data_IF_502602419909
#
_entry.id   IF_502602419909
#
_cell.length_a   1.000
_cell.length_b   1.000
_cell.length_c   1.000
_cell.angle_alpha   90.00
_cell.angle_beta   90.00
_cell.angle_gamma   90.00
#
_symmetry.space_group_name_H-M   'P 1'
#
loop_
_entity.id
_entity.type
_entity.pdbx_description
1 polymer ?
#
# COMPACT_ATOMS: atom_id res chain seq x y z
N UNK A 1 -9.85 32.81 -1.03
CA UNK A 1 -9.13 31.55 -0.93
C UNK A 1 -9.66 30.21 -1.81
N UNK A 2 -8.78 29.95 -2.72
CA UNK A 2 -9.40 28.55 -3.28
C UNK A 2 -9.18 27.01 -1.86
N UNK A 3 -10.13 26.62 -2.05
CA UNK A 3 -9.46 25.12 -1.29
C UNK A 3 -9.68 23.97 -2.20
N UNK A 4 -8.58 22.75 -1.77
CA UNK A 4 -8.44 21.64 -2.32
C UNK A 4 -8.66 20.53 -1.97
N UNK A 5 -9.11 19.35 -2.42
CA UNK A 5 -9.13 18.17 -1.94
C UNK A 5 -8.21 17.36 -2.33
N UNK A 6 -6.86 16.45 -1.64
CA UNK A 6 -6.68 15.17 -2.07
C UNK A 6 -7.12 13.94 -1.28
N UNK A 7 -7.10 13.36 -2.34
CA UNK A 7 -7.96 11.79 -1.11
C UNK A 7 -7.16 10.63 -1.27
N UNK A 8 -6.44 9.37 -0.92
CA UNK A 8 -6.02 7.96 -0.90
C UNK A 8 -6.76 7.72 -0.28
N UNK A 9 -7.47 6.73 -1.98
CA UNK A 9 -8.61 5.26 -1.22
C UNK A 9 -8.03 4.29 -1.41
N UNK A 10 -7.43 3.86 -0.21
CA UNK A 10 -6.91 2.73 -0.19
C UNK A 10 -8.26 1.24 0.15
N UNK A 11 -7.39 0.09 0.57
CA UNK A 11 -7.72 -1.24 0.93
C UNK A 11 -7.93 -1.65 2.66
N UNK A 12 -7.16 -0.38 3.20
CA UNK A 12 -7.80 -0.36 4.71
C UNK A 12 -8.56 0.88 5.44
N UNK A 13 -7.83 1.88 4.24
CA UNK A 13 -8.36 3.39 5.22
C UNK A 13 -8.40 4.01 4.02
N UNK A 14 -9.38 5.09 4.37
CA UNK A 14 -9.39 6.30 3.18
C UNK A 14 -9.10 7.86 3.98
N UNK A 15 -7.75 8.46 3.41
CA UNK A 15 -7.29 9.29 3.84
C UNK A 15 -7.66 10.37 3.24
N UNK A 16 -7.92 11.70 3.49
CA UNK A 16 -8.81 12.92 2.89
C UNK A 16 -8.21 14.15 3.52
N UNK A 17 -7.31 15.05 2.75
CA UNK A 17 -6.77 16.37 2.72
C UNK A 17 -7.37 17.13 2.14
N UNK A 18 -7.44 18.29 3.17
CA UNK A 18 -7.78 19.44 2.82
C UNK A 18 -6.89 20.72 2.80
N UNK A 19 -6.52 21.80 1.79
CA UNK A 19 -5.28 22.45 1.64
C UNK A 19 -5.82 23.81 0.99
N UNK A 20 -5.36 24.73 0.61
CA UNK A 20 -5.34 26.16 0.50
C UNK A 20 -4.43 25.98 -0.64
N UNK A 21 -3.89 26.79 -1.71
CA UNK A 21 -3.25 27.11 -3.05
C UNK A 21 -1.79 26.67 -2.31
N UNK A 22 -0.70 26.66 -1.32
CA UNK A 22 -0.08 26.92 -0.41
C UNK A 22 0.52 25.41 0.55
N UNK A 23 -0.62 26.04 1.46
CA UNK A 23 -0.52 25.24 2.70
C UNK A 23 -1.72 23.51 3.06
N UNK A 24 -1.29 22.20 3.67
CA UNK A 24 -2.11 21.37 4.43
C UNK A 24 -2.72 22.29 5.54
N UNK A 25 -3.93 22.82 5.83
CA UNK A 25 -5.00 22.89 6.46
C UNK A 25 -5.99 22.12 7.53
N UNK A 26 -6.44 20.50 7.10
CA UNK A 26 -6.41 19.53 7.77
C UNK A 26 -6.66 17.83 6.87
N UNK A 27 -6.50 17.11 7.50
CA UNK A 27 -6.55 15.89 6.76
C UNK A 27 -7.56 15.26 8.02
N UNK A 28 -8.22 14.16 7.28
CA UNK A 28 -9.09 13.22 8.22
C UNK A 28 -8.93 11.97 7.37
N UNK A 29 -9.21 10.92 8.17
CA UNK A 29 -9.69 9.85 7.77
C UNK A 29 -10.63 8.41 8.46
N UNK A 30 -11.32 7.59 7.28
CA UNK A 30 -12.15 7.20 7.38
C UNK A 30 -11.79 5.66 6.95
N UNK A 31 -12.65 4.94 6.90
CA UNK A 31 -12.71 3.23 6.58
C UNK A 31 -12.21 2.90 5.06
N UNK A 32 -12.28 1.91 4.72
CA UNK A 32 -11.68 1.33 3.54
C UNK A 32 -12.70 1.85 2.24
N UNK A 33 -12.07 2.47 1.17
CA UNK A 33 -12.39 2.66 -0.02
C UNK A 33 -12.48 1.91 -1.13
N UNK A 34 -11.61 0.55 -1.64
CA UNK A 34 -11.63 -0.35 -2.32
C UNK A 34 -12.56 -1.47 -2.62
N UNK A 35 -13.43 -0.42 -3.58
CA UNK A 35 -14.51 -0.89 -4.17
C UNK A 35 -14.58 -2.67 -4.32
N UNK A 36 -13.71 -3.05 -4.83
CA UNK A 36 -13.65 -4.21 -5.07
C UNK A 36 -13.38 -5.30 -3.99
N UNK A 37 -12.84 -4.78 -2.88
CA UNK A 37 -12.81 -5.03 -1.81
C UNK A 37 -13.83 -5.00 -0.49
N UNK A 38 -14.42 -4.05 -0.64
CA UNK A 38 -15.52 -3.41 0.40
C UNK A 38 -16.82 -3.39 -0.34
N UNK A 39 -17.12 -3.55 -1.93
CA UNK A 39 -18.41 -2.93 -2.37
C UNK A 39 -18.50 -1.52 -2.06
N UNK A 40 -19.59 -1.02 -3.16
CA UNK A 40 -19.77 0.13 -3.63
C UNK A 40 -20.33 0.97 -2.37
N UNK A 41 -21.19 0.63 -1.85
CA UNK A 41 -21.87 0.87 -0.67
C UNK A 41 -20.84 1.56 0.80
N UNK A 42 -20.33 0.65 1.04
CA UNK A 42 -19.22 0.92 1.66
C UNK A 42 -18.28 1.96 1.48
N UNK A 43 -17.64 1.86 0.64
CA UNK A 43 -16.31 2.55 -0.50
C UNK A 43 -17.18 3.92 -0.51
N UNK A 44 -18.21 4.66 -0.91
CA UNK A 44 -18.90 5.50 -0.84
C UNK A 44 -19.34 6.30 0.56
N UNK A 45 -19.60 5.68 1.35
CA UNK A 45 -19.44 5.86 2.68
C UNK A 45 -18.15 6.39 3.23
N UNK A 46 -17.44 5.05 2.84
CA UNK A 46 -15.70 5.90 3.72
C UNK A 46 -15.37 7.44 3.05
N UNK A 47 -15.32 7.38 1.50
CA UNK A 47 -14.94 8.57 0.31
C UNK A 47 -15.47 9.83 1.28
N UNK A 48 -17.33 9.69 0.94
CA UNK A 48 -18.36 10.75 1.80
C UNK A 48 -17.63 11.07 3.51
N UNK A 49 -17.47 10.64 4.00
CA UNK A 49 -16.86 10.61 5.48
C UNK A 49 -15.81 11.00 5.59
N UNK A 50 -14.50 10.63 4.90
CA UNK A 50 -13.08 11.15 4.84
C UNK A 50 -13.20 12.87 4.59
N UNK A 51 -14.07 12.89 3.57
CA UNK A 51 -14.27 14.48 2.68
C UNK A 51 -15.21 15.50 4.24
N UNK A 52 -16.21 15.09 4.08
CA UNK A 52 -16.71 16.00 5.72
C UNK A 52 -16.29 15.97 6.90
N UNK A 53 -15.29 15.18 7.34
CA UNK A 53 -14.47 14.89 8.38
C UNK A 53 -13.31 16.19 8.09
N UNK A 54 -12.80 16.01 7.10
CA UNK A 54 -11.63 16.95 6.68
C UNK A 54 -11.93 18.10 6.81
N UNK A 55 -13.16 18.61 5.48
CA UNK A 55 -13.92 19.67 5.72
C UNK A 55 -13.98 20.75 6.94
N UNK A 56 -14.49 19.84 7.99
CA UNK A 56 -14.89 20.30 9.08
C UNK A 56 -14.19 20.60 9.69
N UNK A 57 -13.03 19.75 9.76
CA UNK A 57 -11.81 19.86 10.82
C UNK A 57 -10.49 21.16 9.92
N UNK A 58 -10.99 21.46 8.53
CA UNK A 58 -10.29 22.50 8.46
C UNK A 58 -11.30 24.24 8.47
N UNK A 59 -12.52 23.91 9.01
CA UNK A 59 -13.14 25.15 9.23
C UNK A 59 -14.58 25.53 7.89
N UNK A 60 -14.19 24.54 6.90
CA UNK A 60 -15.06 24.60 5.58
C UNK A 60 -15.95 23.57 5.51
N UNK A 61 -17.20 24.27 4.39
CA UNK A 61 -17.76 22.97 3.73
C UNK A 61 -17.95 22.62 2.38
N UNK A 62 -17.76 21.29 2.39
CA UNK A 62 -17.62 20.98 0.83
C UNK A 62 -17.74 21.30 -0.12
N UNK A 63 -18.65 22.64 -0.55
CA UNK A 63 -19.05 23.44 -1.38
C UNK A 63 -18.24 24.75 -1.70
N UNK A 64 -17.52 24.97 -0.78
CA UNK A 64 -16.09 25.60 -0.86
C UNK A 64 -14.81 25.16 -1.70
N UNK A 65 -14.84 23.79 -1.66
CA UNK A 65 -13.88 23.29 -2.86
C UNK A 65 -13.87 23.48 -3.97
N UNK A 66 -13.03 24.03 -4.62
CA UNK A 66 -12.83 23.97 -5.98
C UNK A 66 -12.31 23.29 -6.88
N UNK A 67 -11.61 21.76 -6.46
CA UNK A 67 -11.52 21.08 -7.30
C UNK A 67 -10.92 19.76 -6.45
N UNK A 68 -10.95 18.77 -6.89
CA UNK A 68 -10.63 17.26 -6.18
C UNK A 68 -9.57 16.69 -7.03
N UNK A 69 -8.84 15.90 -6.20
CA UNK A 69 -8.09 14.63 -7.09
C UNK A 69 -8.34 13.85 -6.31
N UNK A 70 -8.86 12.41 -6.71
CA UNK A 70 -8.73 10.93 -5.83
C UNK A 70 -7.64 10.15 -6.11
N UNK A 71 -7.06 9.89 -5.83
CA UNK A 71 -6.11 8.07 -6.22
C UNK A 71 -6.60 6.86 -5.35
N UNK A 72 -7.26 6.31 -6.02
CA UNK A 72 -7.89 5.15 -5.80
C UNK A 72 -7.22 3.69 -6.00
N UNK A 73 -6.64 2.52 -5.03
CA UNK A 73 -6.65 1.40 -5.63
C UNK A 73 -7.48 0.95 -6.59
N UNK A 74 -7.23 0.34 -7.53
CA UNK A 74 -7.97 -0.07 -8.51
C UNK A 74 -8.93 0.97 -9.70
N UNK A 75 -8.73 2.17 -9.11
CA UNK A 75 -8.95 3.15 -9.93
C UNK A 75 -8.39 3.43 -11.66
N UNK A 76 -7.55 2.74 -11.38
CA UNK A 76 -7.35 2.61 -13.14
C UNK A 76 -7.94 2.01 -14.15
N UNK A 77 -9.20 0.92 -13.35
CA UNK A 77 -9.89 0.95 -14.34
C UNK A 77 -11.67 2.21 -14.56
N UNK A 78 -11.78 2.31 -15.84
CA UNK A 78 -12.61 3.41 -15.96
C UNK A 78 -13.82 3.50 -15.01
N UNK A 79 -14.68 2.13 -15.03
CA UNK A 79 -15.73 1.78 -14.97
C UNK A 79 -15.94 1.86 -13.10
N UNK A 80 -15.01 2.03 -12.37
CA UNK A 80 -14.45 1.53 -10.73
C UNK A 80 -14.21 3.40 -10.62
N UNK A 81 -13.49 4.29 -11.23
CA UNK A 81 -13.60 5.38 -11.81
C UNK A 81 -14.83 6.48 -11.66
N UNK A 82 -15.80 6.03 -12.73
CA UNK A 82 -16.77 6.54 -12.78
C UNK A 82 -17.93 6.39 -11.08
N UNK A 83 -17.44 5.23 -10.64
CA UNK A 83 -18.21 5.20 -9.44
C UNK A 83 -17.73 6.05 -8.31
N UNK A 84 -16.24 6.18 -8.25
CA UNK A 84 -15.90 6.90 -7.66
C UNK A 84 -16.31 8.44 -7.46
N UNK A 85 -16.41 8.78 -9.01
CA UNK A 85 -16.58 9.98 -9.46
C UNK A 85 -18.03 10.63 -8.80
N UNK A 86 -19.09 9.67 -9.02
CA UNK A 86 -20.22 9.82 -8.96
C UNK A 86 -20.38 9.80 -7.25
N UNK A 87 -19.85 8.98 -6.49
CA UNK A 87 -19.71 9.04 -5.32
C UNK A 87 -19.79 10.12 -4.57
N UNK A 88 -18.64 10.89 -5.43
CA UNK A 88 -18.51 12.26 -4.19
C UNK A 88 -19.39 13.09 -4.92
N UNK A 89 -19.46 13.31 -6.36
CA UNK A 89 -20.28 14.42 -6.82
C UNK A 89 -21.48 14.45 -6.26
N UNK A 90 -22.13 13.87 -5.20
CA UNK A 90 -23.07 13.93 -4.42
C UNK A 90 -23.45 14.83 -2.99
N UNK A 91 -22.03 15.41 -3.50
CA UNK A 91 -21.49 15.92 -1.77
C UNK A 91 -20.57 17.15 -2.40
N UNK A 92 -20.00 17.19 -3.34
CA UNK A 92 -18.62 17.90 -4.17
C UNK A 92 -18.99 18.29 -5.36
N UNK A 93 -19.73 19.58 -5.63
CA UNK A 93 -20.39 20.51 -6.69
C UNK A 93 -18.65 21.22 -7.25
N UNK A 94 -17.91 20.27 -8.05
CA UNK A 94 -16.78 20.54 -8.52
C UNK A 94 -15.86 19.58 -9.41
N UNK A 95 -14.91 19.91 -10.28
CA UNK A 95 -14.31 18.48 -10.67
C UNK A 95 -13.64 17.75 -10.33
N UNK A 96 -13.97 16.78 -10.13
CA UNK A 96 -13.23 15.08 -9.62
C UNK A 96 -12.12 14.34 -10.35
N UNK A 97 -10.87 14.15 -10.42
CA UNK A 97 -10.47 13.43 -11.29
C UNK A 97 -9.74 12.31 -10.43
N UNK A 98 -9.86 11.08 -11.21
CA UNK A 98 -9.63 10.19 -10.16
C UNK A 98 -8.91 9.63 -11.36
N UNK A 99 -7.79 8.90 -10.39
CA UNK A 99 -6.73 8.37 -10.46
C UNK A 99 -6.32 7.22 -9.93
N UNK A 100 -5.39 6.17 -10.56
CA UNK A 100 -4.58 5.11 -9.65
C UNK A 100 -3.72 5.77 -8.22
N UNK A 101 -3.96 5.04 -7.49
CA UNK A 101 -2.92 5.41 -6.59
C UNK A 101 -1.68 5.52 -6.52
N UNK A 102 -1.01 4.57 -7.74
CA UNK A 102 0.37 4.78 -8.02
C UNK A 102 0.76 6.13 -8.33
N UNK A 103 -0.30 6.60 -9.02
CA UNK A 103 -0.01 7.73 -9.43
C UNK A 103 0.09 8.85 -8.47
N UNK A 104 -0.82 9.36 -7.93
CA UNK A 104 -0.69 10.44 -6.62
C UNK A 104 0.61 9.85 -5.67
N UNK A 105 1.17 8.77 -5.30
CA UNK A 105 2.36 8.02 -4.99
C UNK A 105 3.76 8.77 -5.27
N UNK A 106 3.46 8.38 -6.53
CA UNK A 106 4.70 9.48 -7.28
C UNK A 106 4.53 10.57 -7.56
N UNK A 107 3.70 11.14 -7.42
CA UNK A 107 3.72 13.02 -7.36
C UNK A 107 3.93 13.31 -6.07
N UNK A 108 3.54 12.33 -4.70
CA UNK A 108 4.12 12.47 -3.58
C UNK A 108 5.83 12.90 -3.51
N UNK A 109 6.20 11.59 -4.30
CA UNK A 109 7.84 11.50 -3.65
C UNK A 109 8.27 12.35 -5.07
N UNK A 110 7.97 12.49 -6.22
CA UNK A 110 8.89 13.21 -7.05
C UNK A 110 8.34 14.51 -8.18
N UNK A 111 7.17 14.72 -7.16
CA UNK A 111 6.23 15.87 -8.32
C UNK A 111 6.34 15.57 -9.71
N UNK A 112 6.89 16.12 -10.54
CA UNK A 112 6.83 15.74 -12.24
C UNK A 112 8.09 15.09 -12.42
N UNK A 113 9.02 15.64 -11.43
CA UNK A 113 10.28 14.32 -11.54
C UNK A 113 10.27 13.02 -11.73
N UNK A 114 11.14 12.44 -12.50
CA UNK A 114 11.61 11.11 -12.64
C UNK A 114 11.55 10.28 -11.73
N UNK A 115 11.32 8.77 -11.35
CA UNK A 115 12.10 8.26 -9.88
C UNK A 115 10.44 6.87 -9.82
N UNK A 116 10.98 5.80 -9.46
CA UNK A 116 10.43 4.94 -8.71
C UNK A 116 9.99 5.04 -7.45
N UNK A 117 8.05 4.74 -7.51
CA UNK A 117 7.54 4.59 -6.38
C UNK A 117 7.55 3.39 -6.08
N UNK A 118 7.73 2.49 -4.70
CA UNK A 118 7.11 1.34 -4.42
C UNK A 118 6.28 0.86 -3.54
N UNK A 119 5.15 0.87 -3.65
CA UNK A 119 3.96 0.74 -2.62
C UNK A 119 3.45 -0.34 -1.51
N UNK A 120 3.86 -0.94 -0.60
CA UNK A 120 3.37 -1.67 0.30
C UNK A 120 2.73 -1.59 0.65
N UNK A 121 1.35 -2.08 0.82
CA UNK A 121 0.24 -1.88 2.01
C UNK A 121 -0.58 -3.42 1.85
N UNK A 122 -2.25 -3.34 2.22
CA UNK A 122 -2.67 -4.67 1.48
C UNK A 122 -2.61 -5.59 0.39
N UNK A 123 -1.82 -4.82 -0.87
CA UNK A 123 -1.45 -5.06 -1.77
C UNK A 123 0.27 -4.53 -1.81
N UNK A 124 0.54 -5.18 -3.27
CA UNK A 124 2.05 -4.55 -3.74
C UNK A 124 2.34 -3.85 -5.10
N UNK A 125 3.24 -2.96 -5.42
CA UNK A 125 3.13 -2.35 -6.65
C UNK A 125 4.48 -1.60 -6.92
N UNK A 126 5.33 -1.41 -7.81
CA UNK A 126 6.24 -0.57 -8.07
C UNK A 126 5.97 0.45 -9.56
N UNK A 127 5.67 1.24 -9.45
CA UNK A 127 5.73 2.23 -10.61
C UNK A 127 6.50 3.24 -10.78
N UNK A 128 6.49 3.33 -11.58
CA UNK A 128 8.38 4.95 -12.22
C UNK A 128 7.78 5.17 -13.09
N UNK A 129 8.32 6.71 -13.24
CA UNK A 129 8.60 7.59 -14.80
C UNK A 129 10.15 7.90 -14.93
N UNK A 130 10.14 7.77 -16.34
CA UNK A 130 11.37 8.40 -16.61
C UNK A 130 11.28 9.95 -17.12
N UNK A 131 13.09 10.01 -17.18
CA UNK A 131 12.64 11.90 -17.78
C UNK A 131 12.04 12.27 -18.62
N UNK A 132 11.88 11.46 -19.56
CA UNK A 132 10.99 11.71 -20.65
C UNK A 132 9.40 11.40 -20.21
N UNK A 133 8.82 11.14 -19.39
CA UNK A 133 7.79 11.15 -18.81
C UNK A 133 7.32 9.77 -19.13
N UNK A 134 7.68 8.58 -19.65
CA UNK A 134 7.38 7.31 -19.68
C UNK A 134 7.39 6.64 -18.26
N UNK A 135 5.87 6.29 -18.15
CA UNK A 135 5.46 5.37 -17.17
C UNK A 135 5.15 4.00 -17.57
N UNK A 136 5.75 3.29 -16.71
CA UNK A 136 5.73 1.84 -16.45
C UNK A 136 5.61 1.13 -14.75
N UNK A 137 4.77 0.18 -14.75
CA UNK A 137 4.30 -0.59 -12.96
C UNK A 137 4.97 -2.23 -13.32
N UNK A 138 5.31 -2.76 -12.57
CA UNK A 138 5.73 -3.90 -12.32
C UNK A 138 5.05 -4.26 -10.88
N UNK A 139 4.64 -5.60 -10.88
CA UNK A 139 3.67 -6.37 -9.87
C UNK A 139 1.88 -5.66 -9.27
N UNK A 140 1.52 -5.74 -8.62
CA UNK A 140 0.24 -5.08 -8.43
C UNK A 140 -1.16 -6.45 -9.24
N UNK A 141 -0.12 -7.09 -9.51
CA UNK A 141 -1.85 -8.44 -10.12
C UNK A 141 -2.87 -8.61 -9.54
N UNK A 142 -2.79 -8.52 -8.01
CA UNK A 142 -3.78 -8.75 -7.12
C UNK A 142 -3.31 -9.96 -6.09
N UNK A 143 -3.61 -9.55 -4.70
CA UNK A 143 -3.82 -10.59 -3.51
C UNK A 143 -3.90 -12.42 -3.88
N UNK A 144 -4.49 -12.56 -5.06
CA UNK A 144 -4.70 -14.15 -5.34
C UNK A 144 -3.34 -14.77 -6.14
N UNK A 145 -2.56 -13.89 -6.90
CA UNK A 145 -1.65 -14.71 -7.58
C UNK A 145 0.05 -14.14 -7.76
N UNK A 146 -0.26 -12.94 -7.06
CA UNK A 146 0.60 -11.77 -6.61
C UNK A 146 0.37 -10.84 -5.50
N UNK A 147 1.13 -9.05 -5.48
CA UNK A 147 1.03 -8.49 -4.70
C UNK A 147 2.16 -8.94 -3.34
N UNK A 148 3.70 -9.70 -3.72
CA UNK A 148 5.10 -9.95 -3.46
C UNK A 148 5.09 -9.09 -2.33
N UNK A 149 5.38 -9.66 -1.54
CA UNK A 149 5.83 -8.71 -0.10
C UNK A 149 4.71 -7.45 0.14
N UNK A 150 3.50 -8.21 -0.05
CA UNK A 150 2.68 -6.73 0.72
C UNK A 150 2.08 -7.35 1.77
N UNK A 151 1.32 -6.73 2.70
CA UNK A 151 0.63 -7.03 3.78
C UNK A 151 -0.11 -8.46 3.71
N UNK A 152 -0.84 -8.77 2.94
CA UNK A 152 -1.47 -9.91 2.87
C UNK A 152 -0.96 -11.27 2.68
N UNK A 153 0.42 -11.30 1.65
CA UNK A 153 1.15 -11.79 1.16
C UNK A 153 2.29 -12.54 2.51
N UNK A 154 2.66 -11.03 3.35
CA UNK A 154 2.96 -11.40 4.25
C UNK A 154 2.53 -12.30 5.59
N UNK A 155 1.36 -11.82 5.61
CA UNK A 155 0.09 -12.69 6.46
C UNK A 155 0.05 -14.25 6.20
N UNK A 156 -0.21 -14.54 5.14
CA UNK A 156 0.08 -15.42 4.28
C UNK A 156 1.16 -16.49 3.87
N UNK A 157 1.99 -16.22 3.69
CA UNK A 157 3.67 -16.65 3.86
C UNK A 157 3.65 -17.19 5.61
N UNK A 158 3.36 -16.23 6.45
CA UNK A 158 3.47 -16.26 8.11
C UNK A 158 2.63 -17.65 7.99
N UNK A 159 1.14 -17.65 8.33
CA UNK A 159 0.65 -19.43 8.22
C UNK A 159 1.84 -20.63 7.28
N UNK A 160 1.78 -20.12 6.01
CA UNK A 160 2.31 -21.19 5.57
C UNK A 160 3.67 -21.55 6.27
N UNK A 161 4.85 -20.97 6.78
CA UNK A 161 5.95 -20.79 7.32
C UNK A 161 5.42 -21.51 8.68
N UNK A 162 4.80 -21.52 9.48
CA UNK A 162 4.30 -21.68 10.81
C UNK A 162 3.67 -23.53 10.69
N UNK A 163 2.40 -23.74 9.59
CA UNK A 163 2.55 -24.75 9.24
C UNK A 163 3.48 -25.85 8.70
N UNK A 164 4.42 -25.68 7.89
CA UNK A 164 5.87 -26.01 7.54
C UNK A 164 6.42 -26.33 8.87
N UNK A 165 6.70 -25.65 9.64
CA UNK A 165 7.23 -25.60 10.41
C UNK A 165 7.22 -26.62 11.58
N UNK A 166 5.41 -27.41 11.32
CA UNK A 166 5.05 -28.29 12.60
C UNK A 166 5.15 -29.82 11.82
N UNK A 167 5.70 -29.56 10.30
CA UNK A 167 5.91 -31.24 9.51
C UNK A 167 7.47 -31.63 9.53
N UNK A 168 8.27 -32.60 10.25
CA UNK A 168 9.32 -33.00 10.77
C UNK A 168 9.55 -33.57 9.12
N UNK A 169 10.01 -32.49 8.13
CA UNK A 169 10.46 -33.44 6.84
C UNK A 169 11.80 -33.55 6.59
N UNK A 170 13.09 -33.62 7.44
CA UNK A 170 13.81 -33.90 7.53
C UNK A 170 14.84 -34.80 8.38
N UNK A 171 13.63 -35.81 9.39
CA UNK A 171 13.55 -36.45 10.85
C UNK A 171 14.96 -35.97 11.59
N UNK A 172 14.95 -35.11 11.59
CA UNK A 172 15.72 -34.26 13.00
C UNK A 172 15.08 -33.59 13.87
N UNK A 173 14.92 -34.87 15.33
CA UNK A 173 13.94 -34.51 16.26
C UNK A 173 14.24 -32.58 16.63
N UNK A 174 15.15 -32.19 16.01
CA UNK A 174 15.47 -31.06 16.88
C UNK A 174 14.23 -29.56 16.11
N UNK A 175 13.47 -29.82 15.17
CA UNK A 175 12.45 -28.75 14.88
C UNK A 175 12.07 -27.77 16.12
N UNK A 176 11.77 -26.96 16.45
CA UNK A 176 11.01 -25.73 17.28
C UNK A 176 10.03 -26.72 17.19
N UNK A 177 9.36 -26.90 18.06
CA UNK A 177 8.11 -27.52 17.97
C UNK A 177 7.59 -26.28 17.54
N UNK A 178 6.29 -25.92 16.75
CA UNK A 178 5.06 -24.71 16.35
C UNK A 178 4.87 -23.78 17.52
N UNK A 179 4.58 -25.02 18.90
CA UNK A 179 4.15 -24.35 20.13
C UNK A 179 5.47 -23.52 20.73
N UNK A 180 6.25 -23.07 20.62
CA UNK A 180 6.86 -22.55 20.95
C UNK A 180 7.52 -21.76 20.59
N UNK A 181 6.60 -21.03 19.11
CA UNK A 181 7.25 -20.01 18.62
C UNK A 181 5.51 -18.83 18.51
N UNK A 182 6.44 -17.99 19.18
CA UNK A 182 5.88 -16.96 19.35
C UNK A 182 4.78 -16.07 18.29
N UNK A 183 5.10 -16.37 16.92
CA UNK A 183 4.33 -16.26 15.86
C UNK A 183 3.57 -16.50 15.94
N UNK A 184 3.65 -18.22 15.99
CA UNK A 184 2.39 -19.09 15.95
C UNK A 184 1.12 -18.89 17.19
N UNK A 185 1.68 -18.52 18.09
CA UNK A 185 0.57 -17.82 19.51
C UNK A 185 0.15 -16.24 19.00
N UNK A 186 0.86 -15.74 17.97
CA UNK A 186 0.11 -14.52 17.75
C UNK A 186 -0.61 -14.73 16.41
N UNK A 187 -0.50 -15.74 15.88
CA UNK A 187 -1.42 -16.05 14.42
C UNK A 187 -2.77 -16.35 15.06
N UNK A 188 -2.67 -17.25 15.94
CA UNK A 188 -3.62 -17.68 16.67
C UNK A 188 -4.82 -17.00 16.98
N UNK A 189 -3.87 -15.74 18.31
CA UNK A 189 -4.65 -15.15 18.54
C UNK A 189 -5.52 -13.69 17.78
N UNK A 190 -4.71 -13.20 16.67
CA UNK A 190 -5.09 -12.40 15.72
C UNK A 190 -6.54 -13.07 14.62
N UNK A 191 -6.71 -14.69 14.24
CA UNK A 191 -7.77 -14.90 14.07
C UNK A 191 -8.80 -15.68 15.17
N UNK A 192 -8.38 -15.39 16.29
CA UNK A 192 -9.28 -15.87 17.20
C UNK A 192 -9.36 -17.51 17.49
N UNK A 193 -8.82 -18.24 17.28
CA UNK A 193 -8.25 -19.90 16.88
C UNK A 193 -7.39 -20.36 17.80
N UNK A 194 -7.34 -21.27 18.23
CA UNK A 194 -7.03 -22.49 19.45
C UNK A 194 -5.89 -23.38 19.26
N UNK A 195 -5.73 -24.23 17.44
CA UNK A 195 -5.05 -24.94 17.19
C UNK A 195 -4.52 -24.92 15.65
N UNK A 196 -2.94 -25.65 15.84
CA UNK A 196 -2.50 -25.42 14.10
C UNK A 196 -3.92 -26.19 13.17
N UNK A 197 -4.38 -26.86 13.68
CA UNK A 197 -5.70 -27.77 12.93
C UNK A 197 -6.80 -26.64 12.48
N UNK A 198 -6.87 -25.26 13.58
CA UNK A 198 -7.71 -24.61 12.93
C UNK A 198 -7.30 -23.37 12.62
N UNK A 199 -5.79 -23.08 12.61
CA UNK A 199 -5.64 -22.66 11.57
C UNK A 199 -5.07 -22.53 10.46
N UNK A 200 -5.16 -24.00 9.99
CA UNK A 200 -4.75 -24.15 8.75
C UNK A 200 -6.85 -24.55 7.91
N UNK A 201 -7.41 -24.18 8.75
CA UNK A 201 -9.19 -24.66 8.41
C UNK A 201 -9.46 -23.04 8.33
N UNK A 202 -9.41 -22.42 9.35
CA UNK A 202 -9.60 -20.43 8.92
C UNK A 202 -8.58 -20.00 7.48
N UNK A 203 -7.54 -20.84 7.36
CA UNK A 203 -6.46 -20.04 6.27
C UNK A 203 -6.99 -20.66 4.67
N UNK A 204 -8.02 -21.99 5.03
CA UNK A 204 -8.65 -22.74 4.00
C UNK A 204 -10.30 -22.33 3.43
N UNK A 205 -10.68 -21.00 4.37
CA UNK A 205 -12.40 -21.05 4.01
C UNK A 205 -12.44 -20.70 2.79
N UNK A 206 -13.72 -20.52 2.87
CA UNK A 206 -14.55 -19.93 1.29
C UNK A 206 -15.85 -18.97 1.66
N UNK A 207 -15.65 -17.81 2.01
CA UNK A 207 -14.62 -17.21 1.27
C UNK A 207 -13.13 -17.15 1.73
N UNK A 208 -11.94 -16.86 0.89
CA UNK A 208 -10.85 -17.07 1.66
C UNK A 208 -10.59 -15.63 2.46
N UNK A 209 -10.01 -15.86 3.91
CA UNK A 209 -9.66 -15.04 4.71
C UNK A 209 -9.10 -13.70 4.48
N UNK A 210 -8.85 -12.67 5.31
CA UNK A 210 -8.07 -11.26 5.15
C UNK A 210 -6.89 -11.86 5.90
N UNK A 211 -5.97 -12.26 5.22
CA UNK A 211 -4.72 -12.51 5.44
C UNK A 211 -3.70 -11.18 5.37
N UNK A 212 -4.08 -9.85 5.25
CA UNK A 212 -3.52 -8.94 5.74
C UNK A 212 -3.58 -7.96 7.41
N UNK A 213 -4.63 -8.97 7.90
CA UNK A 213 -5.16 -8.68 9.03
C UNK A 213 -3.86 -9.18 10.31
N UNK A 214 -3.51 -10.48 9.54
CA UNK A 214 -2.43 -10.99 10.37
C UNK A 214 -0.90 -9.87 10.38
N UNK A 215 -0.67 -9.39 9.61
CA UNK A 215 0.72 -8.56 9.43
C UNK A 215 0.39 -7.61 10.63
N UNK A 216 -0.01 -7.33 11.74
CA UNK A 216 0.67 -6.40 12.56
C UNK A 216 1.54 -7.34 13.42
N UNK A 217 0.67 -8.67 13.56
CA UNK A 217 0.93 -9.72 14.35
C UNK A 217 2.88 -10.19 14.44
N UNK A 218 2.64 -10.21 12.30
CA UNK A 218 3.95 -10.77 12.39
C UNK A 218 4.91 -9.75 12.35
N UNK A 219 4.28 -8.15 11.93
CA UNK A 219 5.72 -7.44 11.77
C UNK A 219 5.81 -6.95 13.55
N UNK A 220 5.32 -7.12 14.65
CA UNK A 220 5.59 -7.18 16.12
C UNK A 220 6.05 -8.32 16.78
N UNK A 221 6.05 -9.63 15.82
CA UNK A 221 7.28 -10.99 16.80
C UNK A 221 8.42 -10.52 16.33
N UNK A 222 9.24 -11.24 17.40
CA UNK A 222 10.69 -10.86 17.58
C UNK A 222 10.95 -12.67 17.25
N UNK A 223 10.14 -13.47 16.33
CA UNK A 223 10.34 -14.66 16.07
C UNK A 223 11.52 -14.95 14.60
N UNK A 224 12.03 -16.03 14.88
CA UNK A 224 12.73 -16.39 13.74
C UNK A 224 12.16 -16.48 12.60
N UNK A 225 11.00 -17.42 12.60
CA UNK A 225 10.09 -17.44 11.61
C UNK A 225 9.44 -16.37 10.81
N UNK A 226 9.06 -15.50 11.74
CA UNK A 226 8.74 -13.90 11.20
C UNK A 226 9.59 -13.17 11.02
N UNK A 227 10.92 -13.45 11.15
CA UNK A 227 12.35 -12.35 10.68
C UNK A 227 12.22 -13.44 9.18
N UNK A 228 12.28 -14.36 9.06
CA UNK A 228 12.36 -14.81 7.75
C UNK A 228 11.34 -14.85 6.48
N UNK A 229 10.15 -14.61 7.28
CA UNK A 229 9.18 -14.03 6.08
C UNK A 229 9.09 -12.21 6.05
N UNK A 230 9.60 -12.17 6.91
CA UNK A 230 9.68 -10.00 6.91
C UNK A 230 11.01 -9.92 5.44
N UNK A 231 11.99 -10.78 5.91
CA UNK A 231 13.27 -10.85 5.09
C UNK A 231 12.88 -11.31 3.17
N UNK A 232 12.13 -12.25 3.08
CA UNK A 232 11.80 -12.62 2.20
C UNK A 232 10.72 -11.56 1.15
N UNK A 233 9.83 -10.79 2.32
CA UNK A 233 9.17 -9.53 1.94
C UNK A 233 9.88 -8.55 1.36
N UNK A 234 10.89 -8.38 1.90
CA UNK A 234 11.62 -7.16 1.71
C UNK A 234 12.61 -7.53 0.19
N UNK A 235 13.11 -9.18 -0.11
CA UNK A 235 13.51 -9.25 -1.35
C UNK A 235 12.62 -8.97 -2.28
N UNK A 236 11.57 -9.66 -1.85
CA UNK A 236 10.35 -9.49 -3.09
C UNK A 236 10.04 -8.31 -3.56
N UNK A 237 10.02 -6.95 -2.77
CA UNK A 237 9.86 -5.56 -3.00
C UNK A 237 10.70 -5.25 -4.10
N UNK A 238 12.28 -5.79 -3.48
CA UNK A 238 13.32 -5.18 -4.02
C UNK A 238 13.29 -5.77 -5.59
N UNK A 239 12.95 -7.20 -5.80
CA UNK A 239 12.63 -7.18 -7.61
C UNK A 239 11.68 -6.58 -8.36
N UNK A 240 10.26 -6.73 -7.61
CA UNK A 240 9.50 -6.03 -8.32
C UNK A 240 10.20 -4.25 -8.71
N UNK A 241 10.58 -3.95 -7.65
CA UNK A 241 11.04 -2.35 -8.01
C UNK A 241 12.37 -2.55 -9.36
N UNK A 242 13.22 -3.42 -8.89
CA UNK A 242 14.36 -3.82 -10.42
C UNK A 242 13.74 -3.73 -11.58
N UNK A 243 12.43 -4.44 -11.54
CA UNK A 243 12.02 -4.62 -13.18
C UNK A 243 11.88 -3.07 -13.66
N UNK A 244 11.17 -2.38 -12.65
CA UNK A 244 10.92 -0.86 -13.46
C UNK A 244 12.24 -0.28 -13.82
N UNK A 245 13.10 -0.44 -12.35
CA UNK A 245 14.12 0.78 -12.85
C UNK A 245 15.20 0.38 -14.14
N UNK A 246 15.45 -1.15 -14.34
CA UNK A 246 16.06 -1.55 -15.49
C UNK A 246 14.72 -1.68 -17.18
N UNK A 247 13.59 -0.86 -17.02
CA UNK A 247 13.02 -0.50 -18.45
C UNK A 247 13.01 0.71 -18.49
N UNK A 248 12.80 1.63 -17.20
CA UNK A 248 12.75 3.02 -17.85
C UNK A 248 13.94 3.37 -17.25
N UNK A 249 15.16 3.28 -16.97
CA UNK A 249 16.24 3.98 -16.84
C UNK A 249 17.12 2.83 -17.17
N UNK A 250 17.29 2.18 -17.92
CA UNK A 250 18.62 1.67 -19.13
C UNK A 250 19.73 2.29 -19.32
N UNK A 251 20.33 1.34 -19.30
CA UNK A 251 21.36 1.84 -19.11
C UNK A 251 22.23 3.01 -19.89
N UNK A 252 22.92 4.10 -19.43
CA UNK A 252 23.09 5.11 -20.24
C UNK A 252 22.71 6.44 -20.03
N UNK A 253 22.17 6.55 -19.16
CA UNK A 253 21.10 7.74 -19.47
C UNK A 253 20.67 8.28 -17.83
N UNK A 254 20.95 7.90 -16.74
CA UNK A 254 20.95 8.56 -15.48
C UNK A 254 22.29 7.99 -14.43
N UNK A 255 22.54 8.87 -13.82
CA UNK A 255 23.69 8.72 -13.21
C UNK A 255 22.88 8.18 -12.21
N UNK A 256 21.93 8.90 -11.20
CA UNK A 256 21.30 8.07 -10.23
C UNK A 256 19.59 7.83 -10.61
N UNK A 257 19.04 6.96 -9.54
CA UNK A 257 18.05 5.99 -9.98
C UNK A 257 16.63 6.62 -8.90
N UNK A 258 16.18 8.01 -8.67
CA UNK A 258 15.92 8.18 -7.31
C UNK A 258 14.75 7.00 -6.90
N UNK A 259 14.42 6.27 -5.77
CA UNK A 259 13.40 5.66 -5.58
C UNK A 259 12.94 6.16 -4.08
N UNK A 260 11.71 5.93 -4.28
CA UNK A 260 10.75 6.44 -3.10
C UNK A 260 9.76 5.08 -2.71
N UNK A 261 9.31 5.15 -1.18
CA UNK A 261 8.59 3.80 -0.46
C UNK A 261 7.33 4.67 0.04
N UNK A 262 6.01 3.54 -0.01
CA UNK A 262 5.30 4.17 0.96
C UNK A 262 3.92 2.73 1.86
N UNK A 263 3.30 3.08 2.40
CA UNK A 263 2.76 1.91 2.58
C UNK A 263 2.51 1.38 4.21
N UNK A 264 2.25 0.54 4.03
CA UNK A 264 1.89 0.20 5.76
C UNK A 264 3.38 -0.93 6.39
N UNK A 265 3.25 -1.62 5.28
CA UNK A 265 4.61 -2.63 5.34
C UNK A 265 5.70 -1.14 5.43
N UNK A 266 6.18 -1.13 4.90
CA UNK A 266 7.50 -0.16 4.65
C UNK A 266 6.90 0.48 6.29
N UNK A 267 6.22 1.13 6.78
CA UNK A 267 5.81 2.13 8.12
C UNK A 267 5.65 1.17 9.41
N UNK A 268 5.40 0.14 9.22
CA UNK A 268 5.36 -0.57 10.25
C UNK A 268 6.64 -1.74 10.48
N UNK A 269 7.34 -2.33 9.42
CA UNK A 269 8.19 -3.25 9.54
C UNK A 269 9.63 -2.56 9.31
N UNK A 270 10.38 -2.22 10.20
CA UNK A 270 11.70 -1.91 9.56
C UNK A 270 12.59 -3.16 9.05
N UNK A 271 12.70 -4.16 9.13
CA UNK A 271 13.26 -5.12 8.77
C UNK A 271 12.50 -5.25 6.86
N UNK A 272 11.88 -5.19 6.69
CA UNK A 272 11.08 -4.81 5.51
C UNK A 272 12.40 -4.24 4.43
N UNK A 273 11.80 -3.06 5.13
CA UNK A 273 12.52 -1.76 5.33
C UNK A 273 14.01 -1.74 4.14
N UNK A 274 14.68 -2.14 5.48
CA UNK A 274 16.32 -2.93 5.77
C UNK A 274 16.72 -3.45 4.53
N UNK A 275 15.85 -4.56 4.71
CA UNK A 275 16.47 -5.68 3.34
C UNK A 275 15.65 -5.25 2.24
N UNK A 276 14.90 -4.57 2.01
CA UNK A 276 14.47 -3.94 0.62
C UNK A 276 15.74 -3.19 0.44
N UNK A 277 16.20 -2.17 1.00
CA UNK A 277 17.39 -0.94 0.61
C UNK A 277 18.48 -1.60 0.69
N UNK A 278 18.85 -2.80 1.26
CA UNK A 278 20.55 -3.44 0.79
C UNK A 278 20.09 -4.14 -0.55
N UNK A 279 19.11 -4.97 -0.67
CA UNK A 279 18.95 -5.94 -2.24
C UNK A 279 18.56 -5.17 -3.27
N UNK A 280 17.90 -3.70 -3.12
CA UNK A 280 17.98 -3.41 -4.62
C UNK A 280 19.08 -2.35 -4.68
N UNK A 281 20.14 -1.97 -3.71
CA UNK A 281 21.36 -1.28 -4.04
C UNK A 281 22.45 -2.35 -4.48
N UNK A 282 22.27 -3.71 -4.22
CA UNK A 282 22.78 -4.83 -4.45
C UNK A 282 22.48 -4.89 -6.03
N UNK A 283 21.24 -5.03 -6.52
CA UNK A 283 20.80 -5.29 -7.94
C UNK A 283 21.13 -4.03 -8.91
N UNK A 284 21.19 -2.68 -8.27
CA UNK A 284 21.27 -1.93 -9.15
C UNK A 284 22.42 -0.47 -7.83
N UNK A 285 23.80 0.08 -8.35
CA UNK A 285 24.02 0.75 -7.03
C UNK A 285 24.05 2.06 -7.85
N UNK A 286 23.17 2.86 -9.00
CA UNK A 286 22.71 3.47 -9.37
C UNK A 286 21.34 4.16 -8.45
N UNK A 287 20.88 3.38 -7.32
CA UNK A 287 19.59 3.54 -6.56
C UNK A 287 19.64 4.17 -5.58
N UNK A 288 19.21 5.34 -5.54
CA UNK A 288 18.88 6.92 -4.62
C UNK A 288 17.65 6.10 -3.41
N UNK A 289 17.70 5.75 -2.76
CA UNK A 289 16.09 5.66 -1.68
C UNK A 289 16.59 6.76 -0.92
N UNK A 290 15.39 7.16 -1.44
CA UNK A 290 14.10 8.05 0.16
C UNK A 290 14.37 6.96 1.32
N UNK A 291 14.64 7.65 2.54
CA UNK A 291 14.65 6.41 4.06
C UNK A 291 13.44 7.14 4.46
N UNK A 292 12.65 8.15 3.93
CA UNK A 292 11.19 8.05 4.51
C UNK A 292 10.20 7.42 4.02
N UNK A 293 9.24 7.03 4.57
CA UNK A 293 7.94 6.79 3.94
C UNK A 293 7.03 8.07 3.42
N UNK A 294 6.80 8.29 2.14
CA UNK A 294 5.92 9.23 1.73
C UNK A 294 4.36 8.77 2.13
N UNK A 295 3.53 10.12 1.97
CA UNK A 295 2.30 9.92 2.14
C UNK A 295 1.58 10.63 0.69
N UNK A 296 0.82 9.12 0.19
CA UNK A 296 0.19 9.97 -1.14
C UNK A 296 -0.47 10.67 -1.34
N UNK A 297 -1.15 11.31 0.12
CA UNK A 297 -2.44 12.10 0.47
C UNK A 297 -1.60 13.71 -0.21
N UNK A 298 -1.16 13.69 0.15
CA UNK A 298 0.07 14.94 -0.50
C UNK A 298 -0.05 15.15 -1.72
N UNK A 299 0.25 13.99 -2.54
CA UNK A 299 0.61 13.91 -4.31
C UNK A 299 -0.80 14.07 -4.72
N UNK A 300 -2.03 13.66 -4.11
CA UNK A 300 -3.66 13.98 -4.49
C UNK A 300 -3.38 15.71 -4.46
N UNK A 301 -3.08 16.26 -3.15
CA UNK A 301 -3.01 17.16 -3.23
C UNK A 301 -2.38 18.04 -3.94
N UNK A 302 -1.84 18.16 -4.17
CA UNK A 302 -0.67 18.52 -5.23
C UNK A 302 -1.09 18.63 -6.64
N UNK A 303 -1.66 17.70 -6.96
CA UNK A 303 -2.43 16.98 -8.12
C UNK A 303 -3.45 17.86 -8.51
N UNK A 304 -4.55 18.16 -7.18
CA UNK A 304 -5.38 18.84 -7.09
C UNK A 304 -5.42 19.87 -7.60
N UNK A 305 -4.47 20.61 -6.95
CA UNK A 305 -3.89 22.57 -7.01
C UNK A 305 -3.70 22.86 -8.66
N UNK A 306 -3.02 21.51 -9.08
CA UNK A 306 -2.63 22.40 -10.57
C UNK A 306 -3.68 21.92 -11.99
N UNK A 307 -4.62 21.14 -11.23
CA UNK A 307 -5.71 20.31 -12.37
C UNK A 307 -5.17 19.16 -13.19
N UNK A 308 -5.12 18.70 -13.41
CA UNK A 308 -4.89 16.73 -14.29
C UNK A 308 -4.55 17.48 -15.93
#
# INVERSE_FOLDING_TARGET
>A
MSYYLGIDGGGTKTTCAVGDESHLLATATAGPSNIVRVGEAQARESLQQSVRQACAAAGIVPAQVVRTCVGGSGAARPELAEIVRHSLAQILPTPIDVVGDMQIALEAAFDKGPGVIVIAGTGSIAYGRDPQGTTLRAGGWGFAIGDEGSAHWIGRAAVSTVLRAADPRDGTLESKRPQDSSLFAALLKAWGVTSLTDLARAANSIPPPDFSALFPAVAASQDDLAAQVLTHAGRELATVAAVVIRRLFSKGHAASVPVAITGGVFRHAPLVRQVFYNELRALDQRVEVNPNVVDPVEGALRMARRGT
#
